data_IF_112442452981
#
_entry.id   IF_112442452981
#
_cell.length_a   1.000
_cell.length_b   1.000
_cell.length_c   1.000
_cell.angle_alpha   90.00
_cell.angle_beta   90.00
_cell.angle_gamma   90.00
#
_symmetry.space_group_name_H-M   'P 1'
#
loop_
_entity.id
_entity.type
_entity.pdbx_description
1 polymer ?
#
# COMPACT_ATOMS: atom_id res chain seq x y z
N UNK A 1 -69.72 18.45 37.84
CA UNK A 1 -69.43 17.97 36.53
C UNK A 1 -68.54 18.84 36.29
N UNK A 2 -67.25 18.87 36.03
CA UNK A 2 -66.08 19.43 35.82
C UNK A 2 -65.70 18.95 34.59
N UNK A 3 -66.04 19.64 33.52
CA UNK A 3 -65.40 19.85 31.84
C UNK A 3 -63.86 20.34 31.89
N UNK A 4 -63.11 19.18 31.96
CA UNK A 4 -61.18 19.82 31.77
C UNK A 4 -61.34 19.86 30.19
N UNK A 5 -61.41 21.35 29.76
CA UNK A 5 -61.17 21.44 28.31
C UNK A 5 -59.47 21.08 28.16
N UNK A 6 -59.43 20.27 27.19
CA UNK A 6 -57.75 19.70 26.76
C UNK A 6 -57.88 20.93 25.62
N UNK A 7 -56.75 21.90 25.95
CA UNK A 7 -56.03 22.77 24.85
C UNK A 7 -55.50 21.88 24.03
N UNK A 8 -56.46 21.92 22.78
CA UNK A 8 -55.78 21.50 21.24
C UNK A 8 -54.74 22.04 21.07
N UNK A 9 -52.97 21.19 20.73
CA UNK A 9 -52.21 21.87 20.48
C UNK A 9 -52.19 21.84 18.83
N UNK A 10 -52.27 23.44 18.27
CA UNK A 10 -52.04 23.51 17.15
C UNK A 10 -50.96 23.47 16.51
N UNK A 11 -50.42 23.16 15.21
CA UNK A 11 -48.74 23.21 14.41
C UNK A 11 -48.76 24.71 14.26
N UNK A 12 -47.79 25.27 14.78
CA UNK A 12 -47.56 26.73 14.31
C UNK A 12 -46.34 26.87 13.24
N UNK A 13 -45.65 28.26 12.76
CA UNK A 13 -45.05 28.45 12.16
C UNK A 13 -43.43 28.04 12.82
N UNK A 14 -43.38 28.06 14.32
CA UNK A 14 -42.14 27.77 15.36
C UNK A 14 -42.46 25.68 14.97
N UNK A 15 -43.08 25.22 14.93
CA UNK A 15 -43.68 23.50 14.68
C UNK A 15 -42.78 23.33 13.01
N UNK A 16 -43.42 24.38 12.40
CA UNK A 16 -43.00 24.20 10.81
C UNK A 16 -41.04 24.18 11.14
N UNK A 17 -40.39 25.52 11.56
CA UNK A 17 -39.38 26.11 11.51
C UNK A 17 -38.14 24.81 11.88
N UNK A 18 -38.93 24.17 13.31
CA UNK A 18 -38.10 23.45 14.24
C UNK A 18 -38.16 22.05 12.92
N UNK A 19 -39.21 21.90 12.43
CA UNK A 19 -39.43 20.66 11.35
C UNK A 19 -38.56 20.66 10.38
N UNK A 20 -38.46 22.00 9.64
CA UNK A 20 -37.60 21.86 8.45
C UNK A 20 -35.72 22.15 8.95
N UNK A 21 -35.46 22.48 10.00
CA UNK A 21 -34.45 22.71 10.57
C UNK A 21 -34.12 21.14 10.71
N UNK A 22 -34.90 20.17 11.47
CA UNK A 22 -34.05 19.37 11.84
C UNK A 22 -34.10 18.16 10.55
N UNK A 23 -35.17 18.50 9.43
CA UNK A 23 -34.89 17.71 8.41
C UNK A 23 -33.89 17.98 7.99
N UNK A 24 -33.21 19.29 7.51
CA UNK A 24 -32.21 19.69 6.81
C UNK A 24 -30.82 19.28 7.84
N UNK A 25 -30.67 19.42 9.15
CA UNK A 25 -29.97 19.01 10.10
C UNK A 25 -29.63 17.61 9.50
N UNK A 26 -30.35 16.43 9.41
CA UNK A 26 -30.08 15.58 9.12
C UNK A 26 -29.99 15.55 7.90
N UNK A 27 -29.82 15.71 6.76
CA UNK A 27 -29.46 15.82 5.51
C UNK A 27 -27.60 16.31 5.68
N UNK A 28 -27.91 17.54 6.46
CA UNK A 28 -26.49 17.77 6.39
C UNK A 28 -25.50 16.97 7.57
N UNK A 29 -26.15 16.44 8.50
CA UNK A 29 -25.01 15.62 9.57
C UNK A 29 -24.71 14.25 8.59
N UNK A 30 -25.66 13.68 7.56
CA UNK A 30 -25.51 12.38 6.96
C UNK A 30 -24.52 12.90 5.38
N UNK A 31 -24.57 13.83 5.23
CA UNK A 31 -23.48 14.14 4.04
C UNK A 31 -22.40 14.63 4.23
N UNK A 32 -22.17 15.36 5.58
CA UNK A 32 -20.66 15.40 6.39
C UNK A 32 -20.10 14.06 6.71
N UNK A 33 -20.94 13.38 7.33
CA UNK A 33 -20.14 12.26 7.44
C UNK A 33 -19.88 11.23 6.41
N UNK A 34 -20.76 11.03 5.68
CA UNK A 34 -20.33 10.78 4.20
C UNK A 34 -19.46 11.35 3.79
N UNK A 35 -18.95 12.55 3.80
CA UNK A 35 -17.41 13.24 3.31
C UNK A 35 -16.51 13.08 3.77
N UNK A 36 -16.68 12.42 5.33
CA UNK A 36 -15.73 12.61 6.14
C UNK A 36 -15.46 10.88 6.37
N UNK A 37 -16.51 10.19 6.28
CA UNK A 37 -15.74 8.38 5.22
C UNK A 37 -15.22 8.64 4.18
N UNK A 38 -15.50 9.44 3.64
CA UNK A 38 -14.72 9.22 2.08
C UNK A 38 -13.39 9.91 2.36
N UNK A 39 -13.56 10.87 2.58
CA UNK A 39 -12.43 12.04 2.99
C UNK A 39 -11.00 10.90 3.86
N UNK A 40 -11.66 10.17 4.23
CA UNK A 40 -10.73 9.03 5.58
C UNK A 40 -10.11 7.57 4.59
N UNK A 41 -11.43 7.01 4.03
CA UNK A 41 -11.29 5.97 3.33
C UNK A 41 -10.99 5.94 2.06
N UNK A 42 -10.76 7.04 1.31
CA UNK A 42 -10.16 6.77 0.32
C UNK A 42 -8.62 7.18 -0.17
N UNK A 43 -7.92 6.10 -0.50
CA UNK A 43 -6.41 5.81 -0.73
C UNK A 43 -6.03 6.96 -1.28
N UNK A 44 -6.01 8.00 -1.64
CA UNK A 44 -5.48 9.39 -2.77
C UNK A 44 -5.95 9.38 -3.49
N UNK A 45 -6.12 11.02 -3.97
CA UNK A 45 -5.55 11.57 -5.16
C UNK A 45 -5.03 11.01 -6.24
N UNK A 46 -4.89 10.35 -7.16
CA UNK A 46 -3.65 10.21 -8.51
C UNK A 46 -3.03 11.47 -8.88
N UNK A 47 -2.20 11.92 -8.03
CA UNK A 47 -1.39 13.14 -8.09
C UNK A 47 -2.10 14.09 -8.62
N UNK A 48 -1.34 15.21 -7.45
CA UNK A 48 -1.54 17.24 -7.59
C UNK A 48 -0.85 17.57 -8.64
N UNK A 49 -0.19 16.78 -9.47
CA UNK A 49 0.65 17.15 -11.01
C UNK A 49 1.09 16.29 -11.78
N UNK A 50 0.10 15.94 -12.85
CA UNK A 50 0.44 14.95 -13.55
C UNK A 50 2.20 15.09 -14.40
N UNK A 51 2.29 16.35 -14.67
CA UNK A 51 3.70 17.19 -14.96
C UNK A 51 4.55 16.38 -14.23
N UNK A 52 4.90 16.44 -12.78
CA UNK A 52 5.65 15.78 -11.92
C UNK A 52 5.31 14.35 -11.92
N UNK A 53 4.78 13.73 -12.07
CA UNK A 53 4.55 12.38 -12.28
C UNK A 53 5.02 11.87 -13.57
N UNK A 54 4.93 12.00 -14.87
CA UNK A 54 5.34 12.25 -16.00
C UNK A 54 6.63 12.25 -16.39
N UNK A 55 7.38 13.20 -15.45
CA UNK A 55 8.92 13.09 -15.60
C UNK A 55 9.25 11.67 -14.35
N UNK A 56 9.04 11.46 -13.31
CA UNK A 56 9.14 10.96 -12.60
C UNK A 56 9.19 9.82 -13.37
N UNK A 57 7.95 9.41 -14.33
CA UNK A 57 8.18 8.09 -15.07
C UNK A 57 9.09 7.49 -15.76
N UNK A 58 9.65 8.83 -16.76
CA UNK A 58 10.22 9.07 -17.63
C UNK A 58 11.88 8.38 -16.71
N UNK A 59 12.05 9.31 -16.13
CA UNK A 59 13.44 8.61 -15.52
C UNK A 59 13.51 6.89 -14.92
N UNK A 60 12.45 7.02 -14.17
CA UNK A 60 12.16 5.59 -13.42
C UNK A 60 12.38 4.55 -14.86
N UNK A 61 11.66 4.80 -16.14
CA UNK A 61 11.94 3.96 -17.01
C UNK A 61 13.74 4.04 -17.64
N UNK A 62 14.24 5.05 -17.77
CA UNK A 62 15.50 5.09 -18.17
C UNK A 62 16.26 4.02 -16.78
N UNK A 63 15.99 4.28 -15.47
CA UNK A 63 16.38 3.54 -14.79
C UNK A 63 16.28 1.98 -14.97
N UNK A 64 14.88 1.89 -15.11
CA UNK A 64 14.90 0.18 -15.88
C UNK A 64 15.23 -0.23 -16.94
N UNK A 65 15.54 0.87 -17.54
CA UNK A 65 16.42 0.30 -19.41
C UNK A 65 18.05 -0.31 -18.55
N UNK A 66 18.44 0.40 -17.99
CA UNK A 66 20.05 0.48 -17.61
C UNK A 66 19.87 -0.70 -16.42
N UNK A 67 19.23 -0.94 -15.52
CA UNK A 67 18.86 -1.82 -15.14
C UNK A 67 18.79 -3.33 -15.57
N UNK A 68 17.78 -2.92 -16.78
CA UNK A 68 17.45 -4.44 -17.81
C UNK A 68 18.81 -5.14 -18.42
N UNK A 69 19.62 -3.59 -19.12
CA UNK A 69 20.72 -4.00 -19.82
C UNK A 69 22.11 -4.49 -19.09
N UNK A 70 21.72 -4.76 -17.47
CA UNK A 70 22.67 -5.57 -16.87
C UNK A 70 22.59 -6.83 -16.98
N UNK A 71 21.28 -7.32 -17.49
CA UNK A 71 21.36 -8.82 -17.68
C UNK A 71 21.36 -9.31 -16.30
N UNK A 72 21.02 -9.39 -14.86
CA UNK A 72 21.30 -9.92 -14.06
C UNK A 72 19.95 -10.65 -13.44
N UNK A 73 19.89 -11.39 -12.80
CA UNK A 73 18.99 -12.26 -11.98
C UNK A 73 18.84 -12.08 -10.76
N UNK A 74 17.83 -11.86 -10.20
CA UNK A 74 17.31 -11.74 -9.04
C UNK A 74 17.01 -13.12 -8.61
N UNK A 75 17.24 -13.68 -7.61
CA UNK A 75 16.47 -14.81 -6.67
C UNK A 75 15.97 -14.86 -5.39
N UNK A 76 14.63 -14.63 -5.07
CA UNK A 76 13.96 -14.45 -4.01
C UNK A 76 13.37 -15.38 -3.99
N UNK A 77 13.50 -16.21 -2.58
CA UNK A 77 12.73 -17.38 -1.81
C UNK A 77 12.46 -17.19 -0.52
N UNK A 78 10.66 -17.95 -0.64
CA UNK A 78 10.27 -17.73 0.90
C UNK A 78 10.05 -19.14 1.09
N UNK A 79 10.82 -19.40 2.35
CA UNK A 79 10.09 -20.81 2.72
C UNK A 79 10.54 -20.62 4.46
N UNK A 80 9.99 -21.26 4.86
CA UNK A 80 10.03 -22.00 6.30
C UNK A 80 9.97 -20.80 7.20
N UNK A 81 9.55 -20.17 7.28
CA UNK A 81 9.77 -18.56 7.77
C UNK A 81 10.33 -17.95 7.68
N UNK A 82 11.25 -17.94 6.31
CA UNK A 82 12.57 -17.23 6.13
C UNK A 82 12.86 -16.43 4.53
N UNK A 83 12.97 -15.70 4.51
CA UNK A 83 13.08 -15.12 3.26
C UNK A 83 14.43 -14.74 3.12
N UNK A 84 14.96 -15.17 1.61
CA UNK A 84 16.66 -15.16 1.40
C UNK A 84 16.56 -14.59 -0.32
N UNK A 85 17.21 -13.78 -0.40
CA UNK A 85 17.58 -13.07 -1.79
C UNK A 85 19.12 -13.25 -2.16
N UNK A 86 19.66 -13.19 -3.28
CA UNK A 86 20.80 -13.49 -4.08
C UNK A 86 20.45 -12.67 -5.63
N UNK A 87 21.55 -11.93 -5.88
CA UNK A 87 21.69 -11.64 -7.33
C UNK A 87 22.47 -12.13 -8.24
N UNK A 88 22.38 -12.61 -9.64
CA UNK A 88 23.56 -13.09 -10.15
C UNK A 88 23.65 -12.41 -11.42
N UNK A 89 24.89 -12.38 -11.85
CA UNK A 89 25.29 -11.65 -13.68
C UNK A 89 24.49 -12.71 -14.53
N UNK A 90 24.93 -12.06 -15.74
CA UNK A 90 24.59 -13.28 -17.06
C UNK A 90 25.26 -14.39 -17.09
N UNK A 91 26.40 -14.33 -16.53
CA UNK A 91 27.31 -15.40 -15.94
C UNK A 91 26.58 -16.99 -15.03
N UNK A 92 26.00 -16.18 -14.64
CA UNK A 92 25.16 -16.89 -13.21
C UNK A 92 26.49 -17.07 -11.73
N UNK A 93 27.40 -16.22 -12.03
CA UNK A 93 28.33 -15.24 -10.83
C UNK A 93 27.26 -14.64 -10.08
N UNK A 94 27.47 -14.72 -8.26
CA UNK A 94 26.96 -13.90 -7.29
C UNK A 94 27.34 -12.64 -7.12
N UNK A 95 26.29 -11.50 -7.73
CA UNK A 95 26.82 -10.21 -7.71
C UNK A 95 26.85 -9.69 -6.56
N UNK A 96 27.79 -9.14 -5.50
CA UNK A 96 28.40 -8.38 -4.45
C UNK A 96 27.53 -7.38 -3.82
N UNK A 97 26.69 -7.40 -3.12
CA UNK A 97 25.34 -7.04 -2.93
C UNK A 97 26.53 -6.48 -1.02
N UNK A 98 25.96 -5.00 -1.02
CA UNK A 98 26.22 -4.63 0.50
C UNK A 98 25.10 -4.37 1.36
N UNK A 99 23.56 -4.31 0.79
CA UNK A 99 22.62 -4.51 1.37
C UNK A 99 21.56 -4.77 0.82
N UNK A 100 20.72 -5.59 1.39
CA UNK A 100 18.97 -5.93 0.71
C UNK A 100 18.23 -5.02 1.41
N UNK A 101 16.93 -4.45 0.62
CA UNK A 101 15.73 -4.41 1.36
C UNK A 101 14.34 -5.03 0.91
N UNK A 102 13.63 -5.50 1.69
CA UNK A 102 12.32 -6.06 1.06
C UNK A 102 11.43 -5.06 1.67
N UNK A 103 9.86 -4.78 0.66
CA UNK A 103 8.82 -4.19 1.09
C UNK A 103 7.84 -5.19 0.53
N UNK A 104 7.60 -5.80 1.24
CA UNK A 104 5.71 -6.36 1.12
C UNK A 104 4.94 -5.73 1.14
N UNK A 105 3.68 -6.00 0.26
CA UNK A 105 2.93 -4.77 -0.40
C UNK A 105 1.71 -5.68 -0.86
N UNK A 106 0.56 -5.58 0.22
CA UNK A 106 -0.40 -5.76 -0.46
C UNK A 106 -1.54 -5.52 -1.37
N UNK A 107 -1.61 -6.34 -2.80
CA UNK A 107 -2.17 -4.89 -3.68
C UNK A 107 -3.84 -4.34 -3.95
N UNK A 108 -4.74 -4.57 -2.37
CA UNK A 108 -5.40 -3.95 -1.93
C UNK A 108 -5.65 -3.17 -0.82
N UNK A 109 -4.74 -2.85 0.12
CA UNK A 109 -4.67 -2.52 1.30
C UNK A 109 -3.15 -1.97 1.70
N UNK A 110 -2.87 -0.48 1.57
CA UNK A 110 -1.57 -0.42 2.10
C UNK A 110 -1.12 -0.38 3.54
N UNK A 111 -2.68 -0.56 4.32
CA UNK A 111 -2.18 -1.29 6.08
C UNK A 111 -1.30 -2.17 6.65
N UNK A 112 -1.26 -3.09 5.05
CA UNK A 112 -0.59 -4.34 5.01
C UNK A 112 1.18 -4.09 4.90
N UNK A 113 1.57 -3.15 4.36
CA UNK A 113 2.89 -3.06 3.81
C UNK A 113 3.82 -3.13 4.74
N UNK A 114 4.73 -4.00 4.64
CA UNK A 114 5.77 -4.56 5.61
C UNK A 114 6.91 -4.26 5.26
N UNK A 115 8.01 -3.32 5.32
CA UNK A 115 9.52 -3.05 5.52
C UNK A 115 10.51 -4.31 5.92
N UNK A 116 11.50 -4.84 5.30
CA UNK A 116 12.07 -6.35 6.33
C UNK A 116 13.92 -6.06 5.50
N UNK A 117 14.62 -5.92 6.33
CA UNK A 117 16.42 -5.49 6.34
C UNK A 117 16.69 -6.85 5.82
N UNK A 118 17.36 -7.63 5.14
CA UNK A 118 17.95 -8.91 4.94
C UNK A 118 19.54 -8.39 5.55
N UNK A 119 19.74 -9.60 6.39
CA UNK A 119 21.44 -9.43 6.76
C UNK A 119 22.19 -10.03 5.81
N UNK A 120 23.33 -10.47 5.73
CA UNK A 120 24.44 -11.07 5.24
C UNK A 120 24.88 -12.52 5.29
N UNK A 121 24.48 -13.51 4.96
CA UNK A 121 24.52 -14.92 5.59
C UNK A 121 25.39 -15.45 5.13
N UNK A 122 25.58 -15.66 3.84
CA UNK A 122 26.21 -16.58 3.15
C UNK A 122 26.99 -16.14 1.76
N UNK A 123 28.04 -15.99 1.41
CA UNK A 123 28.95 -15.79 0.27
C UNK A 123 28.07 -14.91 -1.73
N UNK A 124 27.39 -13.82 -0.54
CA UNK A 124 26.24 -12.61 -1.56
C UNK A 124 25.21 -13.08 -1.75
N UNK A 125 24.45 -14.10 -0.48
CA UNK A 125 22.85 -14.39 0.01
C UNK A 125 22.39 -13.51 1.33
N UNK A 126 21.28 -13.17 1.01
CA UNK A 126 20.85 -12.27 2.30
C UNK A 126 19.87 -12.76 2.59
N UNK A 127 19.40 -12.80 3.83
CA UNK A 127 18.15 -13.34 4.82
C UNK A 127 18.18 -12.78 5.98
N UNK A 128 16.41 -13.13 6.05
CA UNK A 128 16.01 -12.14 7.20
C UNK A 128 14.85 -13.28 7.72
N UNK A 129 14.49 -13.77 8.76
CA UNK A 129 13.42 -14.05 9.36
C UNK A 129 11.99 -13.26 9.58
N UNK A 130 11.55 -13.80 8.25
CA UNK A 130 9.87 -12.95 8.22
C UNK A 130 8.96 -14.22 7.54
N UNK A 131 7.87 -14.31 8.25
CA UNK A 131 6.91 -15.26 7.96
C UNK A 131 5.53 -14.36 7.55
N UNK A 132 5.43 -14.39 6.12
CA UNK A 132 4.70 -13.35 5.26
C UNK A 132 3.26 -13.95 5.20
N UNK A 133 2.08 -13.63 5.95
CA UNK A 133 0.92 -14.13 5.95
C UNK A 133 0.50 -14.68 4.28
N UNK A 134 -0.62 -15.86 4.33
CA UNK A 134 -0.90 -16.20 2.82
C UNK A 134 -1.48 -15.33 1.92
N UNK A 135 -1.83 -15.94 0.79
CA UNK A 135 -1.96 -14.18 0.20
C UNK A 135 -0.94 -13.85 -1.03
N UNK A 136 -1.81 -13.13 -1.91
CA UNK A 136 -1.30 -12.12 -2.85
C UNK A 136 -0.36 -11.03 -2.37
N UNK A 137 0.43 -11.09 -2.81
CA UNK A 137 1.57 -9.91 -2.28
C UNK A 137 2.11 -9.18 -3.79
N UNK A 138 2.52 -7.93 -3.65
CA UNK A 138 3.94 -7.29 -4.27
C UNK A 138 4.97 -7.02 -3.50
N UNK A 139 5.68 -7.88 -4.38
CA UNK A 139 7.43 -7.78 -3.78
C UNK A 139 8.46 -6.86 -4.35
N UNK A 140 8.96 -5.57 -3.53
CA UNK A 140 9.80 -4.54 -4.24
C UNK A 140 10.60 -5.21 -2.87
N UNK A 141 11.84 -5.57 -3.59
CA UNK A 141 13.50 -6.04 -3.65
C UNK A 141 14.42 -4.32 -4.26
N UNK A 142 15.14 -3.74 -3.02
CA UNK A 142 16.03 -3.11 -3.20
C UNK A 142 17.19 -3.58 -2.57
N UNK A 143 18.63 -4.11 -3.45
CA UNK A 143 19.78 -4.52 -3.57
C UNK A 143 20.45 -3.19 -4.05
N UNK A 144 21.75 -2.84 -3.08
CA UNK A 144 23.06 -2.27 -3.05
C UNK A 144 23.54 -3.27 -3.87
N UNK A 145 23.88 -2.87 -4.95
CA UNK A 145 25.35 -3.61 -6.10
C UNK A 145 26.08 -2.58 -6.67
N UNK A 146 26.80 -1.60 -5.18
CA UNK A 146 27.19 -0.62 -6.15
C UNK A 146 27.01 0.19 -6.86
N UNK A 147 25.85 0.46 -7.66
CA UNK A 147 25.32 1.07 -8.24
C UNK A 147 25.15 2.71 -8.07
N UNK A 148 24.92 3.84 -8.91
CA UNK A 148 24.53 4.80 -8.09
C UNK A 148 22.70 4.80 -7.62
N UNK A 149 21.98 3.61 -8.05
CA UNK A 149 20.70 3.37 -7.99
C UNK A 149 20.88 1.80 -7.67
N UNK A 150 19.94 1.66 -6.17
CA UNK A 150 19.71 0.69 -6.00
C UNK A 150 19.05 -0.87 -7.35
N UNK A 151 19.35 -1.99 -7.37
CA UNK A 151 19.09 -2.59 -8.01
C UNK A 151 17.63 -3.24 -8.07
N UNK A 152 17.34 -2.55 -8.85
CA UNK A 152 14.85 -2.77 -8.36
C UNK A 152 14.47 -3.99 -8.81
N UNK A 153 14.44 -5.18 -7.68
CA UNK A 153 12.96 -6.29 -8.33
C UNK A 153 11.86 -6.33 -7.82
N UNK A 154 11.20 -5.86 -8.49
CA UNK A 154 9.46 -5.94 -8.53
C UNK A 154 8.82 -7.41 -9.18
N UNK A 155 8.27 -8.09 -7.87
CA UNK A 155 7.43 -9.14 -8.02
C UNK A 155 6.06 -9.29 -7.31
N UNK A 156 4.87 -9.70 -8.48
CA UNK A 156 3.50 -10.56 -7.71
C UNK A 156 3.76 -11.71 -7.45
N UNK A 157 3.49 -12.13 -6.08
CA UNK A 157 4.09 -13.62 -5.64
C UNK A 157 2.65 -13.92 -5.06
N UNK A 158 2.53 -15.43 -4.71
CA UNK A 158 1.37 -15.79 -3.99
C UNK A 158 2.27 -16.76 -2.41
N UNK A 159 2.13 -16.33 -1.80
CA UNK A 159 2.09 -17.29 -0.51
C UNK A 159 1.43 -17.91 0.26
N UNK A 160 1.43 -19.58 -0.03
CA UNK A 160 0.28 -20.45 0.52
C UNK A 160 1.32 -21.27 2.05
N UNK A 161 0.91 -21.51 2.86
CA UNK A 161 1.46 -22.57 3.74
C UNK A 161 3.03 -21.78 4.28
N UNK A 162 2.91 -20.44 3.90
CA UNK A 162 4.28 -19.91 4.68
C UNK A 162 5.52 -19.84 2.85
N UNK A 163 5.58 -20.67 2.23
CA UNK A 163 6.06 -20.53 0.76
C UNK A 163 5.57 -19.66 -0.09
N UNK A 164 6.77 -19.37 -1.35
CA UNK A 164 6.37 -19.05 -2.25
C UNK A 164 5.95 -20.15 -3.16
N UNK A 165 4.75 -19.99 -4.27
CA UNK A 165 4.44 -20.53 -4.91
C UNK A 165 4.89 -20.03 -6.58
#
# INVERSE_FOLDING_TARGET
MSTNTQKTREFTGRHMLLTILGFFGVIIAVNLTMATLASTSWTGLVVENTYVASQQFNRKAEEGRAQAALGWTGKLTIARGEVRYSLSDTTGKPVPLHGVKILFRHPAYEAGDKAVTLALVSDQEFAAQHLPRDGVWIVEVDADAGLTEPYRDVRRIMISQGALQ
#
